data_IF_342479423940
#
_entry.id   IF_342479423940
#
_cell.length_a   1.000
_cell.length_b   1.000
_cell.length_c   1.000
_cell.angle_alpha   90.00
_cell.angle_beta   90.00
_cell.angle_gamma   90.00
#
_symmetry.space_group_name_H-M   'P 1'
#
loop_
_entity.id
_entity.type
_entity.pdbx_description
1 polymer ?
#
# COMPACT_ATOMS: atom_id res chain seq x y z
N UNK A 1 11.38 -7.75 14.26
CA UNK A 1 11.54 -6.60 14.01
C UNK A 1 12.34 -6.06 13.18
N UNK A 2 11.73 -4.94 12.14
CA UNK A 2 12.05 -3.93 11.15
C UNK A 2 13.24 -3.76 11.99
N UNK A 3 14.89 -4.01 11.35
CA UNK A 3 15.67 -2.71 11.10
C UNK A 3 15.76 -1.43 10.46
N UNK A 4 15.88 -0.75 11.06
CA UNK A 4 15.55 0.93 10.59
C UNK A 4 17.11 1.02 9.52
N UNK A 5 18.40 1.10 10.21
CA UNK A 5 19.52 0.75 9.33
C UNK A 5 19.03 0.11 7.93
N UNK A 6 18.93 -1.27 8.16
CA UNK A 6 18.78 -2.02 7.02
C UNK A 6 17.85 -1.89 5.63
N UNK A 7 16.51 -0.55 6.69
CA UNK A 7 15.59 -0.10 5.78
C UNK A 7 16.03 0.79 4.93
N UNK A 8 16.53 1.73 5.39
CA UNK A 8 17.00 3.12 4.86
C UNK A 8 18.31 2.64 3.90
N UNK A 9 19.25 1.57 4.13
CA UNK A 9 19.45 1.06 2.98
C UNK A 9 19.37 0.62 1.93
N UNK A 10 17.84 0.46 1.70
CA UNK A 10 17.38 -0.44 0.85
C UNK A 10 17.24 0.56 -0.95
N UNK A 11 17.46 -0.58 -1.65
CA UNK A 11 17.80 0.33 -3.04
C UNK A 11 16.28 0.03 -3.75
N UNK A 12 15.69 0.98 -4.77
CA UNK A 12 16.81 2.03 -5.26
C UNK A 12 16.22 3.14 -4.28
N UNK A 13 15.26 2.49 -3.42
CA UNK A 13 14.43 3.76 -2.16
C UNK A 13 14.19 2.82 -0.58
N UNK A 14 14.06 2.97 0.24
CA UNK A 14 13.60 2.81 1.64
C UNK A 14 12.29 1.77 1.10
N UNK A 15 12.52 0.48 1.20
CA UNK A 15 11.12 -0.36 1.06
C UNK A 15 11.38 -1.88 2.21
N UNK A 16 10.44 -2.56 2.40
CA UNK A 16 10.51 -3.98 3.07
C UNK A 16 8.95 -4.67 3.01
N UNK A 17 8.57 -5.81 2.75
CA UNK A 17 7.57 -6.54 2.40
C UNK A 17 7.73 -8.20 3.90
N UNK A 18 7.70 -7.28 5.07
CA UNK A 18 7.58 -8.44 6.25
C UNK A 18 6.27 -9.29 6.04
N UNK A 19 6.58 -10.67 6.32
CA UNK A 19 5.30 -11.40 6.84
C UNK A 19 5.22 -11.73 8.28
N UNK A 20 3.90 -11.39 8.41
CA UNK A 20 3.36 -11.94 9.73
C UNK A 20 3.55 -10.72 10.60
N UNK A 21 3.53 -9.43 9.45
CA UNK A 21 2.98 -7.95 10.18
C UNK A 21 2.10 -8.07 11.75
N UNK A 22 0.92 -8.40 11.05
CA UNK A 22 -0.34 -8.32 12.03
C UNK A 22 -0.28 -9.75 13.07
N UNK A 23 -0.52 -9.95 14.36
CA UNK A 23 -0.64 -11.07 14.81
C UNK A 23 -1.75 -12.12 14.41
N UNK A 24 -1.31 -13.01 13.41
CA UNK A 24 -2.61 -14.09 12.72
C UNK A 24 -3.81 -13.94 13.10
N UNK A 25 -4.06 -14.11 14.55
CA UNK A 25 -5.67 -14.38 14.94
C UNK A 25 -6.53 -12.93 14.54
N UNK A 26 -5.65 -11.69 14.74
CA UNK A 26 -5.76 -10.27 14.70
C UNK A 26 -6.25 -10.33 13.14
N UNK A 27 -5.10 -10.84 11.87
CA UNK A 27 -5.67 -10.73 11.03
C UNK A 27 -6.47 -11.93 10.52
N UNK A 28 -6.83 -13.04 10.78
CA UNK A 28 -7.64 -13.85 10.19
C UNK A 28 -9.25 -12.82 10.53
N UNK A 29 -9.38 -12.16 11.86
CA UNK A 29 -10.67 -11.48 12.20
C UNK A 29 -10.55 -9.80 11.45
N UNK A 30 -9.51 -9.49 10.91
CA UNK A 30 -9.61 -8.61 9.93
C UNK A 30 -10.34 -9.06 8.39
N UNK A 31 -9.82 -9.98 8.68
CA UNK A 31 -10.54 -10.32 7.05
C UNK A 31 -11.73 -10.94 6.73
N UNK A 32 -11.87 -11.35 7.82
CA UNK A 32 -13.62 -12.30 7.97
C UNK A 32 -14.41 -10.71 8.46
N UNK A 33 -13.88 -9.25 8.38
CA UNK A 33 -14.87 -8.13 8.91
C UNK A 33 -14.37 -7.35 7.83
N UNK A 34 -13.79 -7.37 6.85
CA UNK A 34 -13.45 -5.82 5.40
C UNK A 34 -14.97 -6.02 5.09
N UNK A 35 -14.63 -4.34 4.95
CA UNK A 35 -15.80 -3.46 4.87
C UNK A 35 -16.74 -3.96 3.66
N UNK A 36 -17.57 -4.01 3.84
CA UNK A 36 -18.55 -4.35 2.37
C UNK A 36 -18.19 -3.51 0.89
N UNK A 37 -17.97 -3.98 -0.13
CA UNK A 37 -17.76 -3.49 -1.32
C UNK A 37 -18.71 -2.47 -1.69
N UNK A 38 -20.03 -2.45 -1.79
CA UNK A 38 -20.95 -1.22 -1.84
C UNK A 38 -20.75 0.12 -1.35
N UNK A 39 -19.57 -0.25 0.31
CA UNK A 39 -19.47 0.94 0.17
C UNK A 39 -18.19 2.28 -0.36
N UNK A 40 -17.33 1.32 -1.25
CA UNK A 40 -16.60 1.56 -2.18
C UNK A 40 -16.69 2.57 -3.18
N UNK A 41 -15.73 3.59 -3.47
CA UNK A 41 -16.16 4.75 -4.77
C UNK A 41 -15.44 3.64 -5.92
N UNK A 42 -16.36 3.54 -6.76
CA UNK A 42 -15.27 2.96 -8.25
C UNK A 42 -14.49 4.06 -8.80
N UNK A 43 -13.29 3.40 -9.02
CA UNK A 43 -12.69 4.33 -10.24
C UNK A 43 -11.47 3.44 -11.42
N UNK A 44 -12.19 4.27 -12.62
CA UNK A 44 -12.19 3.26 -13.90
C UNK A 44 -12.07 3.92 -14.82
N UNK A 45 -10.84 4.11 -15.44
CA UNK A 45 -10.47 5.04 -17.18
C UNK A 45 -10.36 6.35 -16.53
N UNK A 46 -10.27 6.28 -15.31
CA UNK A 46 -9.63 7.76 -15.46
C UNK A 46 -8.54 8.42 -15.64
N UNK A 47 -8.65 9.19 -16.63
CA UNK A 47 -7.42 9.64 -16.96
C UNK A 47 -6.38 10.62 -16.15
N UNK A 48 -5.05 10.39 -15.53
CA UNK A 48 -4.31 10.68 -14.55
C UNK A 48 -3.76 12.32 -14.94
N UNK A 49 -3.30 13.54 -14.42
CA UNK A 49 -2.37 14.03 -15.26
C UNK A 49 -1.06 13.75 -15.32
N UNK A 50 -0.63 14.32 -16.48
CA UNK A 50 0.83 14.79 -17.16
C UNK A 50 0.78 13.10 -17.89
N UNK A 51 -0.87 12.65 -18.50
CA UNK A 51 -0.86 12.27 -19.62
C UNK A 51 -0.41 10.15 -18.88
N UNK A 52 -0.51 10.10 -17.47
CA UNK A 52 -0.09 9.24 -16.62
C UNK A 52 -1.70 7.98 -17.03
N UNK A 53 -1.64 6.99 -17.23
CA UNK A 53 -2.62 5.68 -17.15
C UNK A 53 -3.44 5.53 -15.80
N UNK A 54 -4.75 5.64 -16.16
CA UNK A 54 -5.48 4.90 -14.97
C UNK A 54 -4.88 4.08 -13.81
N UNK A 55 -5.18 4.75 -12.64
CA UNK A 55 -5.44 3.79 -11.69
C UNK A 55 -6.79 3.14 -11.10
N UNK A 56 -7.05 1.53 -11.81
CA UNK A 56 -8.40 1.46 -12.09
C UNK A 56 -8.72 0.71 -10.75
N UNK A 57 -9.77 1.01 -9.81
CA UNK A 57 -9.86 0.83 -8.55
C UNK A 57 -10.91 0.73 -7.74
N UNK A 58 -11.42 0.04 -6.31
CA UNK A 58 -12.46 0.24 -5.85
C UNK A 58 -11.58 0.74 -4.36
N UNK A 59 -12.06 2.24 -3.70
CA UNK A 59 -11.50 3.02 -2.97
C UNK A 59 -12.74 2.87 -1.49
N UNK A 60 -12.16 2.80 -0.08
CA UNK A 60 -13.31 3.66 0.23
C UNK A 60 -11.92 3.75 1.62
N UNK A 61 -12.16 5.83 1.35
CA UNK A 61 -11.07 6.55 2.73
C UNK A 61 -11.91 6.11 3.85
N UNK A 62 -11.25 6.09 4.82
CA UNK A 62 -11.17 6.67 6.07
C UNK A 62 -11.66 7.55 6.38
N UNK A 63 -12.72 7.91 7.37
CA UNK A 63 -13.07 9.10 8.05
C UNK A 63 -13.08 8.85 9.42
N UNK A 64 -12.40 9.62 10.25
CA UNK A 64 -13.07 10.00 11.73
C UNK A 64 -14.64 9.68 12.10
N UNK A 65 -14.80 8.93 12.74
CA UNK A 65 -16.78 8.48 13.15
C UNK A 65 -16.97 7.59 12.23
N UNK A 66 -16.84 7.11 11.38
CA UNK A 66 -17.15 6.25 10.07
C UNK A 66 -17.64 4.94 11.01
N UNK A 67 -19.05 4.58 10.76
CA UNK A 67 -19.19 3.19 11.35
C UNK A 67 -18.32 1.84 10.91
N UNK A 68 -17.58 1.10 11.77
CA UNK A 68 -16.45 -0.03 11.52
C UNK A 68 -17.31 -0.96 12.74
N UNK A 69 -16.85 -2.85 12.10
CA UNK A 69 -16.35 -3.56 12.30
C UNK A 69 -15.74 -3.12 13.64
N UNK A 70 -16.08 -3.97 14.91
CA UNK A 70 -14.57 -3.40 16.13
C UNK A 70 -13.50 -3.53 15.42
N UNK A 71 -12.97 -5.19 15.15
CA UNK A 71 -11.72 -5.38 14.87
C UNK A 71 -11.20 -3.84 13.77
N UNK A 72 -11.79 -3.78 12.67
CA UNK A 72 -11.07 -2.46 12.23
C UNK A 72 -11.06 -1.36 12.76
N UNK A 73 -11.85 -1.31 14.31
CA UNK A 73 -11.49 0.14 14.82
C UNK A 73 -10.61 0.12 15.62
N UNK A 74 -10.27 -0.97 16.41
CA UNK A 74 -9.13 -1.54 17.28
C UNK A 74 -7.94 -0.86 16.12
N UNK A 75 -8.34 -1.50 14.81
CA UNK A 75 -6.59 -2.02 14.27
C UNK A 75 -6.49 0.05 13.85
N UNK A 76 -7.33 0.51 13.42
CA UNK A 76 -7.00 1.77 13.43
C UNK A 76 -6.84 2.46 14.17
N UNK A 77 -6.98 2.28 16.04
CA UNK A 77 -6.82 3.08 16.64
C UNK A 77 -4.96 2.68 17.37
N UNK A 78 -4.86 1.81 16.87
CA UNK A 78 -3.32 0.76 17.03
C UNK A 78 -2.20 1.26 15.98
N UNK A 79 -2.79 1.94 15.07
CA UNK A 79 -1.88 2.42 14.21
C UNK A 79 -1.50 4.09 14.20
N UNK A 80 -2.83 4.47 14.92
CA UNK A 80 -3.12 5.92 15.35
C UNK A 80 -2.46 6.28 16.63
N UNK A 81 -1.93 5.02 17.23
CA UNK A 81 -1.04 5.21 18.42
C UNK A 81 0.26 6.15 18.38
N UNK A 82 0.69 6.60 19.40
CA UNK A 82 1.89 7.00 19.63
C UNK A 82 3.09 6.22 19.09
N UNK A 83 2.97 5.03 19.99
CA UNK A 83 3.59 4.04 19.96
C UNK A 83 3.86 3.36 18.07
N UNK A 84 2.87 3.12 17.28
CA UNK A 84 3.24 2.75 16.35
C UNK A 84 3.73 4.17 15.18
N UNK A 85 3.04 5.60 15.57
CA UNK A 85 3.94 6.56 15.19
C UNK A 85 5.05 6.58 15.39
N UNK A 86 5.90 6.41 16.33
CA UNK A 86 7.40 6.22 17.04
C UNK A 86 8.08 5.24 16.35
N UNK A 87 7.18 4.37 15.69
CA UNK A 87 8.09 3.08 15.03
C UNK A 87 8.25 3.45 13.81
N UNK A 88 7.25 4.75 12.98
CA UNK A 88 7.19 4.89 11.59
C UNK A 88 8.39 5.88 11.46
N UNK A 89 8.22 6.98 12.24
CA UNK A 89 8.89 8.09 12.25
C UNK A 89 10.70 7.30 12.49
N UNK A 90 10.67 6.66 13.29
CA UNK A 90 11.78 5.97 13.73
C UNK A 90 12.42 5.48 12.27
N UNK A 91 11.52 4.37 11.24
CA UNK A 91 11.80 3.69 9.96
C UNK A 91 12.33 4.96 8.94
N UNK A 92 11.50 5.52 8.70
CA UNK A 92 11.38 7.12 7.58
C UNK A 92 12.73 7.99 8.73
N UNK A 93 13.40 7.94 9.42
CA UNK A 93 14.47 8.66 10.14
C UNK A 93 13.78 10.12 9.91
N UNK A 94 12.01 10.53 10.30
CA UNK A 94 11.73 12.25 10.52
C UNK A 94 11.04 12.03 12.23
N UNK A 95 11.04 13.76 11.96
CA UNK A 95 10.12 14.10 13.43
C UNK A 95 8.88 13.85 13.09
N UNK A 96 8.37 13.85 12.37
CA UNK A 96 6.77 13.70 12.77
C UNK A 96 6.16 13.21 11.20
N UNK A 97 4.83 12.18 11.06
CA UNK A 97 4.04 11.54 9.90
C UNK A 97 2.78 11.64 10.71
N UNK A 98 1.89 12.23 9.61
CA UNK A 98 0.66 11.82 9.38
C UNK A 98 -0.06 10.82 8.63
N UNK A 99 -0.78 10.37 9.15
CA UNK A 99 -1.41 8.93 8.98
C UNK A 99 -2.41 9.72 7.78
N UNK A 100 -3.27 8.87 6.67
CA UNK A 100 -4.25 8.67 5.80
C UNK A 100 -4.47 7.24 5.27
N UNK A 101 -5.83 6.94 6.08
CA UNK A 101 -5.88 5.25 5.76
C UNK A 101 -7.19 5.67 4.47
N UNK A 102 -7.02 4.14 3.48
CA UNK A 102 -8.17 3.70 3.17
C UNK A 102 -8.14 1.69 2.43
N UNK A 103 -9.18 1.90 2.48
CA UNK A 103 -8.81 0.40 2.10
C UNK A 103 -9.30 0.55 0.47
N UNK A 104 -9.07 -0.74 -0.27
CA UNK A 104 -8.94 -0.52 -1.80
C UNK A 104 -8.99 -1.93 -2.51
N UNK A 105 -9.55 -2.37 -3.59
CA UNK A 105 -9.54 -3.01 -4.51
C UNK A 105 -9.38 -3.01 -5.85
N UNK A 106 -8.52 -4.18 -6.21
CA UNK A 106 -7.91 -3.84 -7.79
C UNK A 106 -8.97 -5.09 -8.50
N UNK A 107 -10.01 -4.94 -9.16
CA UNK A 107 -10.61 -6.13 -9.66
C UNK A 107 -9.53 -6.67 -11.03
N UNK A 108 -10.02 -7.89 -11.39
CA UNK A 108 -9.60 -8.73 -12.41
C UNK A 108 -9.72 -7.98 -13.76
N UNK A 109 -7.99 -7.65 -14.34
CA UNK A 109 -8.16 -6.50 -15.36
C UNK A 109 -7.82 -5.25 -14.55
N UNK A 110 -7.76 -4.75 -13.84
CA UNK A 110 -7.42 -3.72 -13.54
C UNK A 110 -6.17 -3.37 -13.04
N UNK A 111 -5.36 -2.02 -13.45
CA UNK A 111 -3.92 -1.76 -13.26
C UNK A 111 -3.81 -0.48 -12.38
N UNK A 112 -3.17 -0.48 -11.50
CA UNK A 112 -2.30 0.62 -11.17
C UNK A 112 -1.04 0.89 -11.93
N UNK A 113 -0.42 1.68 -12.89
CA UNK A 113 0.21 2.09 -13.90
C UNK A 113 1.55 2.54 -13.02
N UNK A 114 2.69 1.93 -13.11
CA UNK A 114 3.69 2.83 -12.51
C UNK A 114 4.01 4.85 -12.71
N UNK A 115 4.23 4.99 -11.45
CA UNK A 115 3.97 6.65 -10.74
C UNK A 115 4.78 6.40 -9.98
N UNK A 116 5.44 7.76 -9.48
CA UNK A 116 5.70 8.62 -8.22
C UNK A 116 4.85 9.01 -7.27
N UNK A 117 4.74 8.56 -6.11
CA UNK A 117 3.83 9.43 -5.01
C UNK A 117 3.59 10.76 -4.90
N UNK A 118 2.69 11.41 -4.38
CA UNK A 118 2.47 13.08 -4.67
C UNK A 118 3.67 13.36 -3.73
N UNK A 119 4.05 14.86 -3.85
CA UNK A 119 5.44 15.52 -3.16
C UNK A 119 5.55 15.69 -1.71
N UNK A 120 4.34 15.52 -1.21
CA UNK A 120 3.59 15.50 0.61
C UNK A 120 3.57 13.96 1.05
N UNK A 121 3.65 13.06 0.06
CA UNK A 121 3.67 11.57 0.81
C UNK A 121 5.17 10.89 0.95
N UNK A 122 5.61 10.73 2.26
CA UNK A 122 6.14 10.35 2.41
C UNK A 122 6.66 8.71 2.15
N UNK A 123 5.89 8.19 2.55
CA UNK A 123 5.64 6.35 2.50
C UNK A 123 4.07 6.00 1.67
N UNK A 124 4.16 4.82 1.71
CA UNK A 124 3.15 4.08 2.00
C UNK A 124 3.46 2.90 2.69
N UNK A 125 2.46 2.35 3.40
CA UNK A 125 2.11 1.02 4.25
C UNK A 125 1.14 0.14 3.59
N UNK A 126 1.23 -0.78 2.83
CA UNK A 126 0.39 -1.88 2.22
C UNK A 126 0.16 -2.72 3.27
N UNK A 127 -1.42 -3.27 3.70
CA UNK A 127 -1.37 -4.57 4.59
C UNK A 127 -2.15 -5.62 3.31
N UNK A 128 -1.64 -6.41 3.05
CA UNK A 128 -2.10 -7.27 2.12
C UNK A 128 -2.91 -8.02 2.47
N UNK A 129 -4.48 -8.28 2.34
CA UNK A 129 -5.48 -8.98 3.03
C UNK A 129 -6.00 -10.11 1.69
N UNK A 130 -5.10 -10.14 1.25
CA UNK A 130 -5.61 -10.91 -0.16
C UNK A 130 -5.31 -12.89 0.71
N UNK A 131 -5.32 -13.48 0.17
CA UNK A 131 -5.51 -15.33 0.42
C UNK A 131 -5.13 -16.12 -0.76
N UNK A 132 -4.47 -17.37 -0.59
CA UNK A 132 -4.36 -18.25 -1.58
C UNK A 132 -5.68 -18.42 -2.52
N UNK A 133 -6.68 -17.81 -1.90
CA UNK A 133 -8.44 -18.20 -3.22
C UNK A 133 -8.51 -16.92 -3.70
N UNK A 134 -8.14 -15.37 -3.35
CA UNK A 134 -8.15 -13.94 -3.85
C UNK A 134 -7.13 -13.92 -4.54
N UNK A 135 -6.00 -14.12 -4.43
CA UNK A 135 -4.49 -13.97 -5.61
C UNK A 135 -3.27 -15.20 -5.42
N UNK A 136 -2.62 -15.14 -7.16
CA UNK A 136 -1.76 -16.27 -7.11
C UNK A 136 -0.60 -15.86 -7.54
N UNK A 137 0.45 -16.09 -7.37
CA UNK A 137 1.75 -15.47 -8.16
C UNK A 137 1.18 -15.85 -9.63
N UNK A 138 1.81 -14.78 -10.39
CA UNK A 138 1.79 -14.89 -11.77
C UNK A 138 0.33 -14.19 -12.37
N UNK A 139 -0.70 -14.14 -11.82
CA UNK A 139 -1.78 -13.70 -12.20
C UNK A 139 -1.72 -12.01 -12.42
N UNK A 140 -0.59 -11.46 -12.08
CA UNK A 140 -0.83 -10.13 -12.14
C UNK A 140 -1.56 -9.24 -10.59
N UNK A 141 -1.28 -7.84 -10.50
CA UNK A 141 -1.37 -7.10 -9.55
C UNK A 141 -0.43 -7.24 -8.59
N UNK A 142 0.68 -7.60 -8.49
CA UNK A 142 1.81 -7.62 -7.80
C UNK A 142 1.83 -6.16 -7.83
N UNK A 143 2.33 -5.73 -5.92
CA UNK A 143 2.93 -4.23 -6.33
C UNK A 143 4.59 -4.69 -6.57
N UNK A 144 4.51 -3.78 -7.73
CA UNK A 144 6.19 -4.05 -7.99
C UNK A 144 7.47 -2.65 -7.52
N UNK A 145 8.66 -2.86 -7.35
CA UNK A 145 9.19 -1.56 -6.44
C UNK A 145 10.11 -1.69 -8.05
N UNK A 146 10.04 -0.13 -8.33
CA UNK A 146 10.35 -0.09 -10.08
C UNK A 146 11.72 0.72 -9.50
N UNK A 147 12.98 0.43 -10.36
CA UNK A 147 14.12 1.05 -10.28
C UNK A 147 14.32 1.68 -11.40
N UNK A 148 14.45 3.11 -11.54
CA UNK A 148 14.61 3.81 -13.01
C UNK A 148 16.04 4.40 -13.01
N UNK A 149 16.85 4.52 -11.90
CA UNK A 149 18.12 5.03 -11.67
C UNK A 149 18.47 6.73 -11.51
N UNK A 150 16.67 7.01 -10.65
CA UNK A 150 16.64 8.50 -11.09
C UNK A 150 16.32 9.39 -12.19
N UNK A 151 15.99 8.92 -13.12
CA UNK A 151 15.38 9.37 -14.59
C UNK A 151 14.27 10.16 -15.04
N UNK A 152 13.37 9.54 -14.14
CA UNK A 152 12.08 9.54 -14.21
C UNK A 152 11.57 10.75 -12.78
N UNK A 153 10.73 11.67 -13.62
CA UNK A 153 10.10 12.64 -12.58
C UNK A 153 8.88 12.59 -12.31
N UNK A 154 8.14 13.19 -11.05
CA UNK A 154 6.94 12.44 -10.62
C UNK A 154 5.82 13.08 -12.07
N UNK A 155 6.32 14.12 -12.79
CA UNK A 155 5.47 14.34 -13.72
C UNK A 155 5.73 13.35 -15.59
N UNK A 156 6.66 12.54 -15.15
CA UNK A 156 6.24 11.88 -16.30
C UNK A 156 5.20 10.39 -16.27
N UNK A 157 5.26 9.84 -17.47
CA UNK A 157 4.47 8.87 -17.69
C UNK A 157 4.79 7.85 -17.73
N UNK A 158 5.40 6.97 -17.15
CA UNK A 158 6.26 5.87 -17.30
C UNK A 158 5.40 4.75 -18.08
N UNK A 159 6.08 3.79 -18.93
CA UNK A 159 5.76 2.34 -18.87
C UNK A 159 6.70 1.53 -18.36
N UNK A 160 6.27 0.28 -17.77
CA UNK A 160 7.31 -0.99 -17.56
C UNK A 160 8.59 -1.05 -18.30
N UNK A 161 8.55 -0.71 -19.67
CA UNK A 161 9.63 -0.54 -20.42
C UNK A 161 10.65 0.74 -19.87
N UNK A 162 10.63 1.58 -19.54
CA UNK A 162 11.31 2.66 -18.83
C UNK A 162 12.63 2.67 -17.50
N UNK A 163 11.77 1.41 -16.89
CA UNK A 163 12.76 0.72 -15.75
C UNK A 163 13.75 -0.18 -16.17
N UNK A 164 14.57 -0.10 -14.99
CA UNK A 164 16.10 -0.93 -15.29
C UNK A 164 15.87 -2.73 -14.57
N UNK A 165 15.10 -2.28 -13.50
CA UNK A 165 15.04 -3.27 -12.52
C UNK A 165 13.55 -2.95 -12.03
N UNK A 166 13.17 -4.18 -11.49
CA UNK A 166 11.72 -4.66 -10.83
C UNK A 166 11.97 -5.70 -9.78
N UNK A 167 11.60 -5.09 -8.51
CA UNK A 167 11.58 -6.21 -7.35
C UNK A 167 9.95 -6.00 -7.02
N UNK A 168 9.24 -7.19 -7.22
CA UNK A 168 7.61 -7.46 -6.95
C UNK A 168 7.59 -7.96 -5.12
N UNK A 169 6.58 -7.41 -4.76
CA UNK A 169 6.29 -8.01 -3.55
C UNK A 169 5.39 -9.03 -3.53
N UNK A 170 5.15 -9.84 -2.39
CA UNK A 170 4.41 -10.73 -2.29
C UNK A 170 3.22 -9.77 -1.87
N UNK A 171 1.85 -10.36 -2.70
CA UNK A 171 0.93 -8.78 -1.88
C UNK A 171 -0.14 -9.85 -1.49
N UNK A 172 -0.16 -11.13 -0.35
CA UNK A 172 -0.52 -11.96 0.83
C UNK A 172 0.02 -12.50 1.57
N UNK A 173 -1.15 -13.37 1.93
CA UNK A 173 -0.48 -13.79 3.46
C UNK A 173 -0.21 -12.72 4.61
N UNK A 174 -0.95 -11.97 5.01
CA UNK A 174 -0.47 -10.95 6.08
C UNK A 174 1.01 -10.11 5.83
N UNK A 175 0.89 -9.99 4.59
CA UNK A 175 2.49 -9.38 4.38
C UNK A 175 2.11 -7.66 4.59
N UNK A 176 3.42 -6.53 4.54
CA UNK A 176 2.86 -5.53 4.54
C UNK A 176 4.14 -4.68 3.87
#
# INVERSE_FOLDING_TARGET
AIDAGSFQAQKPFPWVNPQHFIVEDRYCDLLRNIPDISNFNAFFGKQRKHGQASHDRYILDYERGMELAPQWRDFVEELCSDRYRRFICGLLNVSHVRFRFHWHFTPSGGEVSPHCDSKGKLGSQIFYLNTDEDWQWGWGGETVILDDKGRLTRDSAPSFDDFDAEYPAVTKDNRS
#
